data_IF_504698173186
#
_entry.id   IF_504698173186
#
_cell.length_a   1.000
_cell.length_b   1.000
_cell.length_c   1.000
_cell.angle_alpha   90.00
_cell.angle_beta   90.00
_cell.angle_gamma   90.00
#
_symmetry.space_group_name_H-M   'P 1'
#
loop_
_entity.id
_entity.type
_entity.pdbx_description
1 polymer ?
#
# COMPACT_ATOMS: atom_id res chain seq x y z
N UNK A 1 2.54 7.44 29.08
CA UNK A 1 2.43 8.88 29.32
C UNK A 1 3.21 9.54 27.56
N UNK A 2 2.69 11.03 27.26
CA UNK A 2 2.80 11.28 25.91
C UNK A 2 4.42 11.65 25.65
N UNK A 3 4.88 11.86 27.19
CA UNK A 3 6.41 12.02 26.66
C UNK A 3 7.58 11.11 26.03
N UNK A 4 6.82 9.90 26.96
CA UNK A 4 7.77 8.42 26.90
C UNK A 4 7.18 8.35 25.20
N UNK A 5 6.17 8.08 25.15
CA UNK A 5 5.80 8.01 23.15
C UNK A 5 6.77 9.20 22.40
N UNK A 6 7.21 10.67 22.79
CA UNK A 6 7.83 11.07 22.14
C UNK A 6 9.13 10.97 22.16
N UNK A 7 9.90 10.48 23.32
CA UNK A 7 10.62 9.89 23.60
C UNK A 7 11.30 8.92 22.56
N UNK A 8 10.34 7.41 22.72
CA UNK A 8 10.72 6.57 21.72
C UNK A 8 10.71 7.06 20.26
N UNK A 9 9.75 7.63 19.92
CA UNK A 9 9.55 7.60 18.40
C UNK A 9 10.76 8.89 17.86
N UNK A 10 11.59 10.03 18.98
CA UNK A 10 12.78 10.45 18.42
C UNK A 10 13.80 9.48 18.64
N UNK A 11 13.98 8.33 19.49
CA UNK A 11 14.89 7.06 19.87
C UNK A 11 14.61 6.72 18.38
N UNK A 12 13.65 6.23 17.62
CA UNK A 12 13.46 5.59 16.48
C UNK A 12 14.48 6.55 15.24
N UNK A 13 14.27 7.68 15.50
CA UNK A 13 14.87 8.84 14.03
C UNK A 13 16.52 8.98 14.66
N UNK A 14 16.36 9.04 15.65
CA UNK A 14 18.09 9.67 16.48
C UNK A 14 19.01 8.31 16.29
N UNK A 15 18.36 7.16 16.78
CA UNK A 15 19.59 5.75 17.14
C UNK A 15 19.09 5.11 16.46
N UNK A 16 18.20 4.88 15.53
CA UNK A 16 17.84 3.42 14.74
C UNK A 16 17.62 3.85 13.47
N UNK A 17 17.53 5.42 12.84
CA UNK A 17 17.98 6.11 11.73
C UNK A 17 16.66 5.64 10.67
N UNK A 18 15.53 4.94 11.39
CA UNK A 18 14.36 4.26 10.78
C UNK A 18 13.92 5.39 9.51
N UNK A 19 13.23 4.83 8.27
CA UNK A 19 12.90 5.81 7.20
C UNK A 19 11.39 6.85 7.99
N UNK A 20 11.12 7.93 7.64
CA UNK A 20 10.30 8.76 8.00
C UNK A 20 8.89 8.16 7.68
N UNK A 21 8.71 7.17 6.65
CA UNK A 21 7.33 6.27 6.93
C UNK A 21 6.90 5.45 7.75
N UNK A 22 8.70 4.26 8.25
CA UNK A 22 8.69 3.82 9.31
C UNK A 22 8.05 4.57 11.06
N UNK A 23 8.82 5.65 10.91
CA UNK A 23 8.46 6.22 12.04
C UNK A 23 7.11 7.01 12.43
N UNK A 24 6.51 7.09 11.12
CA UNK A 24 5.04 7.50 10.98
C UNK A 24 3.98 6.56 11.20
N UNK A 25 4.49 5.21 10.72
CA UNK A 25 3.58 4.25 11.13
C UNK A 25 3.94 3.71 12.35
N UNK A 26 4.83 3.88 13.27
CA UNK A 26 5.14 3.17 14.49
C UNK A 26 4.16 4.51 15.69
N UNK A 27 4.29 5.89 15.22
CA UNK A 27 3.28 6.98 15.56
C UNK A 27 1.89 6.62 15.52
N UNK A 28 1.43 6.18 14.25
CA UNK A 28 -0.07 6.15 14.31
C UNK A 28 -0.17 4.70 14.73
N UNK A 29 0.47 3.80 15.15
CA UNK A 29 -0.27 2.73 15.85
C UNK A 29 -0.38 2.90 17.49
N UNK A 30 1.05 3.42 17.94
CA UNK A 30 0.53 4.38 19.37
C UNK A 30 -0.55 5.05 19.35
N UNK A 31 -1.16 5.78 18.41
CA UNK A 31 -2.44 6.75 18.58
C UNK A 31 -3.38 5.79 18.48
N UNK A 32 -3.41 5.29 17.36
CA UNK A 32 -4.31 3.93 17.68
C UNK A 32 -4.73 3.16 19.08
N UNK A 33 -3.63 2.87 19.75
CA UNK A 33 -3.79 1.76 21.05
C UNK A 33 -4.31 3.14 21.98
N UNK A 34 -3.56 3.64 21.96
CA UNK A 34 -4.11 4.60 23.17
C UNK A 34 -5.66 5.79 23.18
N UNK A 35 -6.16 5.99 21.90
CA UNK A 35 -7.54 6.09 21.56
C UNK A 35 -8.26 4.94 21.97
N UNK A 36 -7.67 4.13 21.16
CA UNK A 36 -8.88 3.16 20.56
C UNK A 36 -9.13 2.06 21.71
N UNK A 37 -7.68 1.41 22.08
CA UNK A 37 -7.88 0.37 23.22
C UNK A 37 -8.05 0.93 24.88
N UNK A 38 -6.90 1.88 24.97
CA UNK A 38 -7.13 2.28 26.17
C UNK A 38 -7.89 3.87 26.42
N UNK A 39 -8.85 4.00 25.84
CA UNK A 39 -9.79 4.80 25.58
C UNK A 39 -9.00 6.43 26.44
N UNK A 40 -7.42 6.43 25.92
CA UNK A 40 -7.27 7.52 26.47
C UNK A 40 -6.87 8.80 25.62
N UNK A 41 -7.15 10.04 25.69
CA UNK A 41 -6.88 11.19 25.33
C UNK A 41 -5.16 11.62 25.26
N UNK A 42 -4.61 11.33 24.54
CA UNK A 42 -3.44 11.64 24.85
C UNK A 42 -2.60 13.32 24.43
N UNK A 43 -3.83 14.48 23.98
CA UNK A 43 -3.72 15.56 24.46
C UNK A 43 -3.10 16.02 22.96
N UNK A 44 -2.77 17.46 22.71
CA UNK A 44 -2.11 18.11 21.63
C UNK A 44 -0.36 17.12 21.49
N UNK A 45 -0.90 16.64 19.89
CA UNK A 45 0.42 16.09 19.54
C UNK A 45 0.83 16.67 17.86
N UNK A 46 0.56 17.71 17.99
CA UNK A 46 1.19 18.57 16.78
C UNK A 46 2.32 19.07 16.81
N UNK A 47 3.13 19.24 18.09
CA UNK A 47 4.70 19.29 18.61
C UNK A 47 5.36 18.20 17.69
N UNK A 48 4.73 17.19 17.60
CA UNK A 48 5.51 15.78 17.89
C UNK A 48 6.01 15.97 15.82
N UNK A 49 7.00 15.55 16.03
CA UNK A 49 8.15 15.73 14.69
C UNK A 49 7.49 14.45 13.64
N UNK A 50 6.78 15.25 13.30
CA UNK A 50 5.86 14.17 11.98
C UNK A 50 7.38 14.32 11.10
N UNK A 51 8.21 13.10 10.62
CA UNK A 51 9.23 13.21 9.48
C UNK A 51 8.47 13.10 8.39
N UNK A 52 8.87 14.62 7.48
CA UNK A 52 8.46 14.40 6.10
C UNK A 52 9.11 13.45 5.70
N UNK A 53 8.51 12.42 5.05
CA UNK A 53 9.09 11.78 4.05
C UNK A 53 9.12 12.55 2.44
N UNK A 54 10.37 12.23 2.18
CA UNK A 54 10.21 13.09 0.05
C UNK A 54 9.56 11.66 0.02
N UNK A 55 8.83 12.47 -1.46
CA UNK A 55 8.08 11.79 -2.06
C UNK A 55 8.75 11.18 -2.90
N UNK A 56 9.18 9.85 -3.27
CA UNK A 56 10.06 9.51 -4.84
C UNK A 56 9.00 9.55 -5.83
N UNK A 57 9.21 10.07 -6.44
CA UNK A 57 8.53 9.83 -7.81
C UNK A 57 8.99 8.77 -8.37
N UNK A 58 7.61 8.05 -8.72
CA UNK A 58 7.03 6.64 -9.28
C UNK A 58 7.95 6.49 -10.80
N UNK A 59 8.83 6.10 -10.95
CA UNK A 59 9.87 5.04 -11.72
C UNK A 59 8.39 4.49 -12.76
N UNK A 60 8.09 5.38 -13.63
CA UNK A 60 7.06 5.13 -14.64
C UNK A 60 7.51 3.98 -15.72
N UNK A 61 7.51 2.52 -16.01
CA UNK A 61 8.08 2.13 -17.28
C UNK A 61 7.37 2.69 -18.66
N UNK A 62 8.58 3.01 -19.12
CA UNK A 62 8.13 3.15 -20.96
C UNK A 62 7.61 1.77 -21.72
N UNK A 63 6.43 2.32 -22.70
CA UNK A 63 5.90 0.85 -23.49
C UNK A 63 7.13 0.17 -23.95
N UNK A 64 8.25 1.01 -24.70
CA UNK A 64 9.03 -0.59 -25.17
C UNK A 64 9.49 -0.88 -23.74
N UNK A 65 10.31 -0.63 -22.94
CA UNK A 65 10.33 -1.64 -21.57
C UNK A 65 9.34 -2.65 -21.01
N UNK A 66 8.31 -2.33 -21.06
CA UNK A 66 7.14 -2.95 -21.05
C UNK A 66 6.76 -3.92 -21.81
N UNK A 67 6.97 -3.73 -23.42
CA UNK A 67 7.20 -4.91 -24.64
C UNK A 67 8.48 -5.62 -24.03
N UNK A 68 9.36 -5.23 -24.15
CA UNK A 68 11.08 -6.40 -23.84
C UNK A 68 10.68 -7.03 -22.49
N UNK A 69 9.50 -6.64 -21.53
CA UNK A 69 9.46 -7.65 -20.37
C UNK A 69 8.07 -8.71 -21.25
N UNK A 70 7.52 -8.52 -21.43
CA UNK A 70 6.55 -9.26 -22.46
C UNK A 70 6.62 -10.28 -23.04
N UNK A 71 8.14 -9.94 -23.84
CA UNK A 71 8.83 -10.93 -24.93
C UNK A 71 9.35 -12.03 -23.99
N UNK A 72 9.69 -11.37 -22.87
CA UNK A 72 10.52 -12.53 -22.21
C UNK A 72 9.86 -13.65 -21.15
N UNK A 73 8.54 -13.57 -20.98
CA UNK A 73 7.25 -14.17 -20.56
C UNK A 73 6.44 -15.07 -21.28
N UNK A 74 6.12 -16.14 -20.91
CA UNK A 74 4.94 -17.28 -21.42
C UNK A 74 4.37 -17.55 -20.57
N UNK A 75 3.00 -18.67 -20.80
CA UNK A 75 2.54 -19.15 -20.54
C UNK A 75 1.48 -18.17 -18.91
N UNK A 76 1.89 -18.35 -18.09
CA UNK A 76 1.05 -18.24 -16.73
C UNK A 76 1.32 -16.50 -16.53
N UNK A 77 2.23 -16.46 -16.37
CA UNK A 77 3.09 -15.24 -15.99
C UNK A 77 2.67 -14.23 -16.40
N UNK A 78 3.20 -14.50 -18.01
CA UNK A 78 2.51 -13.32 -19.07
C UNK A 78 0.98 -12.98 -18.50
N UNK A 79 0.31 -13.59 -18.88
CA UNK A 79 -1.06 -13.53 -18.69
C UNK A 79 -1.14 -12.82 -17.43
N UNK A 80 -0.56 -13.12 -15.73
CA UNK A 80 -0.88 -12.86 -14.94
C UNK A 80 -0.24 -10.98 -14.96
N UNK A 81 1.04 -10.45 -15.68
CA UNK A 81 1.44 -9.27 -16.14
C UNK A 81 0.14 -8.53 -17.19
N UNK A 82 -0.18 -9.19 -17.88
CA UNK A 82 -1.45 -8.81 -19.02
C UNK A 82 -2.33 -7.99 -18.13
N UNK A 83 -3.18 -8.94 -17.50
CA UNK A 83 -4.11 -8.70 -16.61
C UNK A 83 -3.63 -7.29 -15.68
N UNK A 84 -2.38 -7.34 -14.75
CA UNK A 84 -2.03 -6.47 -14.21
C UNK A 84 -2.02 -5.00 -14.83
N UNK A 85 -1.09 -4.97 -15.79
CA UNK A 85 -0.85 -4.07 -16.96
C UNK A 85 -1.84 -3.24 -17.61
N UNK A 86 -2.92 -4.31 -18.36
CA UNK A 86 -4.36 -4.06 -18.76
C UNK A 86 -5.33 -3.48 -18.11
N UNK A 87 -5.82 -3.84 -17.26
CA UNK A 87 -6.65 -4.00 -16.23
C UNK A 87 -6.37 -3.00 -14.67
N UNK A 88 -5.21 -2.60 -14.86
CA UNK A 88 -4.42 -1.50 -13.56
C UNK A 88 -4.39 -1.89 -12.25
N UNK A 89 -4.64 -3.75 -12.06
CA UNK A 89 -5.13 -4.78 -10.50
C UNK A 89 -3.63 -4.50 -10.21
N UNK A 90 -3.86 -4.36 -8.72
CA UNK A 90 -2.69 -4.88 -8.24
C UNK A 90 -2.39 -5.89 -7.87
N UNK A 91 -0.93 -6.75 -7.38
CA UNK A 91 -0.78 -7.50 -7.09
C UNK A 91 -1.69 -8.68 -6.11
N UNK A 92 -2.06 -7.51 -4.89
CA UNK A 92 -3.43 -8.68 -4.01
C UNK A 92 -4.55 -9.03 -4.65
N UNK A 93 -4.61 -8.25 -5.23
CA UNK A 93 -6.27 -8.34 -6.68
C UNK A 93 -6.07 -9.28 -7.32
N UNK A 94 -4.95 -9.20 -8.25
CA UNK A 94 -4.24 -10.22 -8.97
C UNK A 94 -4.58 -11.80 -8.01
N UNK A 95 -4.34 -12.01 -7.04
CA UNK A 95 -4.07 -13.22 -6.17
C UNK A 95 -5.13 -13.91 -5.58
N UNK A 96 -6.52 -13.11 -5.44
CA UNK A 96 -7.79 -13.03 -5.17
C UNK A 96 -8.71 -13.37 -6.33
N UNK A 97 -8.39 -12.86 -7.41
CA UNK A 97 -8.77 -12.79 -8.62
C UNK A 97 -9.37 -14.50 -8.78
N UNK A 98 -11.24 -15.17 -9.00
CA UNK A 98 -11.60 -16.23 -9.71
C UNK A 98 -12.07 -15.81 -10.66
N UNK A 99 -12.30 -16.74 -11.22
CA UNK A 99 -13.14 -16.91 -12.68
C UNK A 99 -14.00 -16.42 -13.13
N UNK A 100 -15.48 -16.64 -11.44
CA UNK A 100 -16.32 -16.38 -11.74
C UNK A 100 -16.49 -14.71 -11.16
N UNK A 101 -15.24 -14.04 -11.10
CA UNK A 101 -15.21 -12.49 -11.01
C UNK A 101 -15.01 -11.80 -12.80
N UNK A 102 -14.07 -12.68 -13.37
CA UNK A 102 -13.96 -11.95 -14.49
C UNK A 102 -15.23 -12.44 -15.73
N UNK A 103 -15.71 -11.19 -15.83
CA UNK A 103 -17.55 -10.92 -16.99
C UNK A 103 -16.78 -10.94 -18.22
N UNK A 104 -16.88 -11.72 -18.94
CA UNK A 104 -16.72 -11.60 -20.39
C UNK A 104 -18.02 -11.49 -21.06
N UNK A 105 -18.94 -11.06 -20.51
CA UNK A 105 -20.25 -11.09 -21.73
C UNK A 105 -20.13 -9.41 -21.99
N UNK A 106 -19.82 -8.32 -21.48
CA UNK A 106 -19.27 -7.10 -21.84
C UNK A 106 -18.31 -6.72 -23.23
N UNK A 107 -18.92 -6.86 -24.20
CA UNK A 107 -17.94 -6.25 -25.88
C UNK A 107 -17.37 -5.89 -25.46
N UNK A 108 -16.19 -6.91 -25.62
CA UNK A 108 -14.84 -6.74 -26.06
C UNK A 108 -13.63 -5.06 -25.59
N UNK A 109 -14.34 -4.42 -24.73
CA UNK A 109 -13.72 -2.91 -24.40
C UNK A 109 -13.17 -3.14 -22.63
N UNK A 110 -13.72 -4.29 -21.98
CA UNK A 110 -13.77 -3.92 -20.52
C UNK A 110 -13.84 -4.77 -19.57
N UNK A 111 -12.40 -5.23 -19.14
CA UNK A 111 -13.11 -6.52 -18.49
C UNK A 111 -12.96 -5.97 -16.95
N UNK A 112 -14.31 -6.03 -16.04
CA UNK A 112 -14.03 -5.44 -14.67
C UNK A 112 -14.33 -6.28 -13.50
N UNK A 113 -13.35 -6.59 -13.15
CA UNK A 113 -12.87 -7.09 -11.97
C UNK A 113 -13.54 -6.68 -10.26
N UNK A 114 -14.17 -7.39 -10.29
CA UNK A 114 -15.48 -7.41 -9.12
C UNK A 114 -14.54 -7.52 -7.91
N UNK A 115 -13.69 -7.17 -7.33
CA UNK A 115 -13.16 -7.76 -5.70
C UNK A 115 -14.19 -6.67 -4.63
N UNK A 116 -14.24 -8.07 -4.18
CA UNK A 116 -15.17 -8.12 -2.74
C UNK A 116 -13.97 -7.37 -2.05
N UNK A 117 -14.31 -6.26 -1.49
CA UNK A 117 -12.92 -5.30 -0.34
C UNK A 117 -12.91 -6.39 0.79
N UNK A 118 -11.83 -6.05 1.11
CA UNK A 118 -11.54 -7.19 2.35
C UNK A 118 -11.83 -7.04 3.43
N UNK A 119 -13.10 -5.84 3.78
CA UNK A 119 -13.40 -5.68 4.69
C UNK A 119 -15.24 -5.64 4.98
N UNK A 120 -15.93 -6.73 4.07
CA UNK A 120 -17.23 -6.76 3.64
C UNK A 120 -17.78 -8.47 5.08
N UNK A 121 -17.15 -8.19 5.84
CA UNK A 121 -18.28 -8.73 7.10
C UNK A 121 -18.77 -7.64 8.41
#
# INVERSE_FOLDING_TARGET
>A
DPETVRRYISWLALSREVAASTQNLAFNAINFLFKEVLKKDMGDQSDNLRARSGSKLPSVLTVDEVRAIFAQLEGTERLMLEIIYGGGLRISELMRLRVQDIDLNFTFRTVKFTGRPMFSR
#
